data_IF_064677767131
#
_entry.id   IF_064677767131
#
_cell.length_a   1.000
_cell.length_b   1.000
_cell.length_c   1.000
_cell.angle_alpha   90.00
_cell.angle_beta   90.00
_cell.angle_gamma   90.00
#
_symmetry.space_group_name_H-M   'P 1'
#
loop_
_entity.id
_entity.type
_entity.pdbx_description
1 polymer ?
#
# COMPACT_ATOMS: atom_id res chain seq x y z
N UNK A 1 -13.84 -17.36 11.79
CA UNK A 1 -12.87 -17.60 12.38
C UNK A 1 -11.41 -16.89 11.96
N UNK A 2 -10.99 -15.70 12.24
CA UNK A 2 -10.44 -14.66 11.69
C UNK A 2 -8.80 -15.28 11.48
N UNK A 3 -7.99 -15.77 10.74
CA UNK A 3 -6.90 -15.89 10.09
C UNK A 3 -5.84 -15.21 10.46
N UNK A 4 -4.93 -15.39 12.19
CA UNK A 4 -3.99 -14.33 12.21
C UNK A 4 -3.33 -14.33 10.82
N UNK A 5 -3.00 -12.66 10.06
CA UNK A 5 -2.31 -12.54 9.34
C UNK A 5 -1.00 -12.14 9.45
N UNK A 6 0.01 -12.74 9.30
CA UNK A 6 1.68 -12.33 9.55
C UNK A 6 1.89 -11.75 8.67
N UNK A 7 1.51 -11.73 7.03
CA UNK A 7 1.68 -10.83 6.34
C UNK A 7 2.78 -8.82 6.01
N UNK A 8 2.20 -8.74 8.03
CA UNK A 8 2.31 -7.25 7.80
C UNK A 8 1.84 -5.94 6.70
N UNK A 9 1.04 -6.90 6.00
CA UNK A 9 0.16 -5.64 5.20
C UNK A 9 -0.65 -4.77 5.68
N UNK A 10 -0.75 -3.19 5.11
CA UNK A 10 -1.90 -2.71 5.84
C UNK A 10 -3.33 -3.55 5.61
N UNK A 11 -4.71 -2.44 5.97
CA UNK A 11 -5.78 -3.01 5.80
C UNK A 11 -6.15 -3.12 4.71
N UNK A 12 -5.56 -1.62 4.07
CA UNK A 12 -6.07 -1.17 2.18
C UNK A 12 -5.10 -0.46 1.95
N UNK A 13 -4.59 -1.52 0.41
CA UNK A 13 -3.55 -1.48 -0.43
C UNK A 13 -3.99 -0.42 -1.40
N UNK A 14 -3.39 0.42 -2.23
CA UNK A 14 -3.86 1.27 -3.45
C UNK A 14 -3.00 0.48 -4.49
N UNK A 15 -4.26 0.49 -5.12
CA UNK A 15 -3.37 -0.32 -6.64
C UNK A 15 -3.97 1.22 -7.62
N UNK A 16 -2.07 1.57 -8.12
CA UNK A 16 -2.43 2.78 -8.85
C UNK A 16 -2.84 2.95 -10.36
N UNK A 17 -3.52 3.88 -10.33
CA UNK A 17 -3.71 4.32 -12.00
C UNK A 17 -3.33 5.69 -12.19
N UNK A 18 -1.52 5.04 -12.42
CA UNK A 18 -0.70 6.28 -12.98
C UNK A 18 -1.57 7.18 -14.25
N UNK A 19 -1.14 8.81 -14.03
CA UNK A 19 -1.38 9.62 -15.24
C UNK A 19 -0.77 9.52 -15.95
N UNK A 20 -1.55 9.69 -17.07
CA UNK A 20 -0.63 9.28 -19.00
C UNK A 20 0.93 10.14 -18.52
N UNK A 21 1.74 9.95 -19.03
CA UNK A 21 3.40 10.79 -18.90
C UNK A 21 4.09 10.79 -17.25
N UNK A 22 3.61 9.76 -16.63
CA UNK A 22 3.97 10.37 -15.13
C UNK A 22 4.92 11.02 -14.85
N UNK A 23 6.34 10.64 -15.74
CA UNK A 23 6.97 11.26 -15.36
C UNK A 23 8.04 11.12 -17.05
N UNK A 24 8.37 12.74 -16.95
CA UNK A 24 9.27 13.34 -18.42
C UNK A 24 9.94 11.65 -18.91
N UNK A 25 10.02 12.21 -20.21
CA UNK A 25 10.29 11.21 -21.10
C UNK A 25 12.39 11.05 -20.39
N UNK A 26 12.92 10.18 -19.89
CA UNK A 26 14.54 10.61 -19.79
C UNK A 26 15.14 9.52 -21.49
N UNK A 27 15.14 10.99 -22.16
CA UNK A 27 15.57 10.21 -23.52
C UNK A 27 17.38 9.35 -23.55
N UNK A 28 17.63 8.31 -23.34
CA UNK A 28 19.04 7.38 -23.30
C UNK A 28 20.14 8.78 -23.18
N UNK A 29 20.94 8.41 -22.72
CA UNK A 29 22.57 9.78 -23.27
C UNK A 29 23.29 9.24 -24.63
N UNK A 30 22.65 9.47 -25.55
CA UNK A 30 23.01 9.41 -27.20
C UNK A 30 22.36 9.76 -28.00
N UNK A 31 21.43 10.36 -28.07
CA UNK A 31 20.82 11.23 -29.08
C UNK A 31 20.64 12.55 -29.49
N UNK A 32 22.27 13.40 -29.98
CA UNK A 32 22.04 14.24 -30.35
C UNK A 32 21.35 15.71 -30.64
N UNK A 33 20.27 15.47 -30.27
CA UNK A 33 19.19 16.17 -29.96
C UNK A 33 19.31 17.08 -28.60
N UNK A 34 18.91 18.35 -28.10
CA UNK A 34 18.98 19.15 -26.85
C UNK A 34 17.46 18.25 -26.86
N UNK A 35 17.53 17.91 -25.53
CA UNK A 35 16.32 17.81 -24.72
C UNK A 35 15.48 18.83 -24.65
N UNK A 36 14.28 18.56 -25.13
CA UNK A 36 13.22 19.28 -25.36
C UNK A 36 13.12 20.30 -24.14
N UNK A 37 12.93 21.57 -24.02
CA UNK A 37 12.65 22.67 -23.00
C UNK A 37 11.77 22.13 -22.53
N UNK A 38 11.89 21.47 -21.32
CA UNK A 38 10.28 21.13 -20.28
C UNK A 38 9.77 22.89 -19.98
N UNK A 39 8.92 22.91 -20.30
CA UNK A 39 7.87 23.56 -19.96
C UNK A 39 7.49 24.04 -18.84
N UNK A 40 7.80 22.80 -18.44
CA UNK A 40 8.25 23.23 -16.60
C UNK A 40 9.61 23.23 -15.51
N UNK A 41 10.50 23.34 -16.56
CA UNK A 41 11.94 23.66 -16.05
C UNK A 41 11.61 25.46 -14.95
N UNK A 42 10.26 25.78 -15.07
CA UNK A 42 10.23 26.94 -13.88
C UNK A 42 10.20 26.40 -12.35
N UNK A 43 11.03 27.12 -11.76
CA UNK A 43 10.57 27.36 -10.41
C UNK A 43 9.15 26.65 -9.91
N UNK A 44 9.28 26.19 -8.96
CA UNK A 44 8.19 25.31 -8.49
C UNK A 44 7.13 26.38 -8.24
N UNK A 45 4.98 26.55 -8.99
CA UNK A 45 4.47 27.42 -8.41
C UNK A 45 5.33 28.12 -7.17
N UNK A 46 4.42 29.23 -7.02
CA UNK A 46 4.70 30.00 -5.62
C UNK A 46 3.57 29.60 -4.80
N UNK A 47 2.48 28.58 -4.72
CA UNK A 47 1.29 28.44 -4.23
C UNK A 47 2.10 27.36 -3.40
N UNK A 48 2.70 26.05 -4.54
CA UNK A 48 3.65 25.19 -4.04
C UNK A 48 4.23 25.30 -2.84
N UNK A 49 4.99 26.62 -3.11
CA UNK A 49 6.31 26.72 -2.25
C UNK A 49 5.46 27.60 -1.07
N UNK A 50 4.77 28.09 -0.78
CA UNK A 50 3.80 29.04 0.10
C UNK A 50 2.91 27.88 0.89
N UNK A 51 2.37 27.04 0.50
CA UNK A 51 1.06 26.06 0.90
C UNK A 51 1.50 24.59 0.95
N UNK A 52 1.68 23.59 -0.19
CA UNK A 52 2.15 22.52 0.22
C UNK A 52 3.63 22.22 0.60
N UNK A 53 4.01 22.94 0.27
CA UNK A 53 5.75 22.73 1.20
C UNK A 53 5.53 22.99 2.33
N UNK A 54 5.23 23.57 3.52
CA UNK A 54 4.73 23.82 4.78
C UNK A 54 4.11 23.03 5.11
N UNK A 55 2.94 22.55 4.68
CA UNK A 55 2.06 21.28 4.95
C UNK A 55 2.60 19.96 5.30
N UNK A 56 3.45 19.71 4.07
CA UNK A 56 4.48 18.56 4.24
C UNK A 56 5.66 18.65 4.65
N UNK A 57 5.41 19.63 5.30
CA UNK A 57 7.25 19.33 6.44
C UNK A 57 6.55 19.16 7.62
N UNK A 58 5.39 19.76 8.42
CA UNK A 58 4.68 19.96 9.54
C UNK A 58 4.12 17.85 9.60
N UNK A 59 3.91 17.37 8.20
CA UNK A 59 3.23 16.28 8.55
C UNK A 59 4.86 15.24 8.46
N UNK A 60 5.63 15.63 8.25
CA UNK A 60 6.77 14.60 8.20
C UNK A 60 7.55 14.06 9.54
N UNK A 61 7.94 13.07 9.14
CA UNK A 61 8.03 12.13 10.55
C UNK A 61 9.97 13.09 11.14
N UNK A 62 10.44 13.68 10.34
CA UNK A 62 11.80 14.40 10.90
C UNK A 62 11.19 15.98 11.89
N UNK A 63 10.20 16.31 11.34
CA UNK A 63 9.44 17.42 12.26
C UNK A 63 8.72 17.23 13.60
N UNK A 64 8.39 15.91 13.41
CA UNK A 64 7.31 14.91 14.79
C UNK A 64 8.37 14.36 15.66
N UNK A 65 9.57 13.94 15.18
CA UNK A 65 10.82 13.59 16.24
C UNK A 65 11.57 14.70 16.64
N UNK A 66 11.60 15.73 16.04
CA UNK A 66 12.30 17.39 16.67
C UNK A 66 11.14 17.73 17.81
N UNK A 67 9.92 17.72 17.56
CA UNK A 67 8.85 18.69 18.45
C UNK A 67 9.07 17.42 19.51
N UNK A 68 9.12 15.95 19.80
CA UNK A 68 9.06 14.67 20.61
C UNK A 68 10.58 15.19 21.47
N UNK A 69 11.33 15.32 20.84
CA UNK A 69 12.53 15.02 21.07
C UNK A 69 12.92 16.33 22.17
N UNK A 70 12.70 17.60 21.24
CA UNK A 70 12.56 18.64 22.20
C UNK A 70 11.97 18.81 23.79
N UNK A 71 10.83 18.35 23.67
CA UNK A 71 9.78 17.96 24.81
C UNK A 71 10.79 16.90 25.99
N UNK A 72 11.26 15.76 25.57
CA UNK A 72 12.17 15.30 26.13
C UNK A 72 13.31 15.43 27.00
N UNK A 73 14.21 16.16 26.03
CA UNK A 73 15.14 17.24 26.50
C UNK A 73 14.94 17.80 27.32
N UNK A 74 13.98 18.80 27.26
CA UNK A 74 13.69 19.80 28.52
C UNK A 74 13.28 18.91 29.70
N UNK A 75 12.25 17.83 29.79
CA UNK A 75 11.82 17.30 30.81
C UNK A 75 12.88 16.69 31.47
N UNK A 76 13.94 15.89 30.94
CA UNK A 76 15.35 15.14 31.40
C UNK A 76 16.18 16.22 31.92
N UNK A 77 16.40 17.69 31.24
CA UNK A 77 16.99 18.83 32.06
C UNK A 77 16.60 19.44 33.57
N UNK A 78 15.17 19.20 33.42
CA UNK A 78 14.21 19.47 34.73
C UNK A 78 14.61 18.67 35.49
N UNK A 79 14.52 17.18 35.60
CA UNK A 79 14.75 16.41 36.50
C UNK A 79 15.97 16.32 36.58
N UNK A 80 17.38 16.53 35.81
CA UNK A 80 18.54 16.49 36.12
C UNK A 80 19.05 17.96 37.12
N UNK A 81 18.25 18.51 37.29
CA UNK A 81 18.05 20.27 37.75
C UNK A 81 16.92 19.83 39.55
N UNK A 82 16.53 19.36 39.37
CA UNK A 82 15.44 18.82 40.48
C UNK A 82 16.62 18.19 41.37
N UNK A 83 17.30 17.16 40.69
CA UNK A 83 18.01 15.92 41.67
C UNK A 83 19.10 16.70 42.47
N UNK A 84 19.68 17.60 41.10
CA UNK A 84 21.06 18.52 42.20
C UNK A 84 20.07 19.18 42.63
N UNK A 85 19.18 19.75 42.73
CA UNK A 85 18.96 21.00 44.16
C UNK A 85 18.36 19.95 45.29
N UNK A 86 17.88 19.02 44.91
CA UNK A 86 17.82 17.38 45.80
C UNK A 86 19.08 17.65 46.88
N UNK A 87 20.47 17.35 46.42
CA UNK A 87 21.25 16.59 46.43
C UNK A 87 22.02 17.85 47.13
N UNK A 88 21.64 19.29 46.68
CA UNK A 88 22.50 20.37 47.53
C UNK A 88 21.82 20.74 48.66
N UNK A 89 20.19 20.78 48.49
CA UNK A 89 19.59 21.23 49.84
C UNK A 89 19.76 20.56 50.74
N UNK A 90 20.34 19.18 50.87
CA UNK A 90 20.35 17.89 52.03
C UNK A 90 21.83 17.64 52.51
N UNK A 91 22.40 19.33 52.31
CA UNK A 91 23.96 18.97 52.99
C UNK A 91 23.64 19.51 54.79
N UNK A 92 22.69 19.30 55.01
CA UNK A 92 22.40 19.66 56.79
C UNK A 92 21.29 19.28 57.47
N UNK A 93 21.15 17.81 57.51
CA UNK A 93 21.57 17.28 59.06
C UNK A 93 21.68 15.71 58.42
N UNK A 94 22.83 15.64 59.42
CA UNK A 94 22.74 13.67 59.81
C UNK A 94 21.53 13.71 61.00
N UNK A 95 20.67 12.73 60.67
CA UNK A 95 20.12 11.54 61.65
C UNK A 95 19.73 10.19 60.98
N UNK A 96 20.56 9.37 61.56
CA UNK A 96 20.08 7.90 61.28
C UNK A 96 18.89 7.38 61.52
N UNK A 97 18.29 6.62 60.61
CA UNK A 97 17.27 5.70 61.02
C UNK A 97 17.13 4.54 59.86
N UNK A 98 17.53 3.61 59.88
CA UNK A 98 17.38 2.64 59.32
C UNK A 98 16.11 2.03 58.81
N UNK A 99 15.59 1.22 57.63
CA UNK A 99 14.16 0.20 57.16
C UNK A 99 13.57 1.00 56.50
N UNK A 100 13.83 1.29 55.04
CA UNK A 100 12.96 0.37 54.37
C UNK A 100 13.53 0.08 52.62
N UNK A 101 13.78 -1.10 52.66
CA UNK A 101 14.71 -1.93 51.29
C UNK A 101 13.54 -1.65 49.98
N UNK A 102 13.38 -1.19 49.90
CA UNK A 102 12.85 -0.59 48.59
C UNK A 102 13.82 -0.66 47.21
N UNK A 103 14.22 -1.73 46.32
CA UNK A 103 14.86 -2.30 45.48
C UNK A 103 15.04 -0.95 44.66
N UNK A 104 16.85 -0.72 44.18
CA UNK A 104 17.38 0.68 43.73
C UNK A 104 16.44 0.64 42.23
N UNK A 105 15.40 0.98 42.27
CA UNK A 105 15.02 1.49 40.26
C UNK A 105 16.24 1.64 39.97
N UNK A 106 16.95 0.96 38.17
CA UNK A 106 18.09 0.93 38.54
C UNK A 106 18.00 2.66 37.68
N UNK A 107 19.57 3.51 37.83
CA UNK A 107 19.75 4.19 38.19
C UNK A 107 20.27 4.29 36.14
N UNK A 108 18.72 4.61 35.85
CA UNK A 108 18.97 4.77 34.60
C UNK A 108 20.23 6.38 34.10
N UNK A 109 21.05 6.10 33.32
CA UNK A 109 21.76 7.40 33.14
C UNK A 109 21.23 8.66 32.56
N UNK A 110 20.40 9.43 33.45
CA UNK A 110 19.91 9.89 32.84
C UNK A 110 20.77 11.21 31.90
N UNK A 111 22.34 11.66 31.91
CA UNK A 111 22.89 12.26 31.56
C UNK A 111 23.21 11.58 30.05
N UNK A 112 23.42 10.26 30.01
CA UNK A 112 23.40 9.40 28.57
C UNK A 112 22.51 9.58 28.07
N UNK A 113 21.12 9.43 28.50
CA UNK A 113 19.69 9.56 28.03
C UNK A 113 19.46 11.11 27.26
N UNK A 114 20.35 11.97 28.00
CA UNK A 114 20.21 13.51 27.17
C UNK A 114 21.06 13.52 26.36
N UNK A 115 22.44 12.73 26.09
CA UNK A 115 23.22 13.19 25.28
C UNK A 115 22.97 12.02 24.02
N UNK A 116 22.43 11.57 24.23
CA UNK A 116 21.96 10.40 23.06
C UNK A 116 20.41 11.36 22.54
N UNK A 117 19.58 11.42 23.31
CA UNK A 117 18.53 12.83 22.55
C UNK A 117 18.56 13.49 22.05
N UNK A 118 19.83 14.36 22.71
CA UNK A 118 20.60 15.73 21.61
C UNK A 118 21.25 15.64 20.48
N UNK A 119 22.05 14.39 20.50
CA UNK A 119 22.22 13.97 19.17
C UNK A 119 21.38 13.56 18.09
N UNK A 120 20.44 12.73 18.64
CA UNK A 120 19.42 12.76 17.63
C UNK A 120 18.34 13.53 17.33
N UNK A 121 18.70 14.53 18.10
CA UNK A 121 17.71 16.09 17.86
C UNK A 121 18.30 16.70 16.72
N UNK A 122 19.83 17.09 16.95
CA UNK A 122 20.55 17.40 16.09
C UNK A 122 20.68 16.60 14.36
N UNK A 123 20.53 15.26 14.58
CA UNK A 123 20.43 14.60 13.14
C UNK A 123 19.33 14.79 12.26
N UNK A 124 17.74 14.32 13.53
CA UNK A 124 17.01 15.14 13.01
C UNK A 124 16.69 16.75 12.14
N UNK A 125 17.60 17.55 13.01
CA UNK A 125 17.02 18.62 12.32
C UNK A 125 18.03 18.60 11.03
N UNK A 126 19.57 18.18 10.84
CA UNK A 126 19.52 17.98 9.86
C UNK A 126 18.92 17.63 8.22
N UNK A 127 18.46 16.08 8.72
CA UNK A 127 17.70 15.61 8.34
C UNK A 127 16.14 16.25 7.40
N UNK A 128 15.83 17.54 8.10
CA UNK A 128 14.35 18.36 8.00
C UNK A 128 15.07 19.57 7.01
N UNK A 129 15.83 19.80 7.65
CA UNK A 129 16.96 21.03 6.58
C UNK A 129 17.19 20.25 5.37
N UNK A 130 17.74 19.13 4.93
CA UNK A 130 17.71 18.31 3.44
C UNK A 130 16.35 18.07 3.27
N UNK A 131 15.54 17.59 3.67
CA UNK A 131 14.02 17.33 3.31
C UNK A 131 13.10 19.22 2.75
N UNK A 132 13.27 19.93 3.59
CA UNK A 132 13.16 21.02 3.10
C UNK A 132 13.95 21.57 1.74
N UNK A 133 15.11 21.38 1.73
CA UNK A 133 15.38 22.02 0.54
C UNK A 133 15.27 20.88 -1.12
N UNK A 134 15.07 19.41 -0.51
CA UNK A 134 14.30 18.43 -1.82
C UNK A 134 13.08 18.98 -1.92
N UNK A 135 12.38 19.41 -0.68
CA UNK A 135 11.13 19.96 -1.25
C UNK A 135 10.95 20.92 -1.96
N UNK A 136 11.60 21.86 -2.00
CA UNK A 136 11.69 23.11 -2.71
C UNK A 136 12.25 22.89 -4.09
N UNK A 137 13.46 22.22 -4.32
CA UNK A 137 13.95 22.16 -5.56
C UNK A 137 14.07 21.35 -6.26
N UNK A 138 14.11 19.93 -5.78
CA UNK A 138 14.04 18.42 -6.62
C UNK A 138 12.05 18.81 -7.35
N UNK A 139 12.16 19.10 -8.62
CA UNK A 139 11.01 18.79 -9.40
C UNK A 139 10.10 17.78 -9.54
N UNK A 140 9.87 16.51 -9.11
CA UNK A 140 9.37 15.30 -8.84
C UNK A 140 8.79 15.41 -7.26
N UNK A 141 8.89 15.99 -6.51
CA UNK A 141 8.76 16.29 -5.08
C UNK A 141 7.03 16.38 -4.96
N UNK A 142 6.98 17.12 -5.88
CA UNK A 142 5.45 17.77 -5.14
C UNK A 142 4.84 17.76 -6.49
N UNK A 143 4.76 16.40 -7.54
CA UNK A 143 3.52 16.89 -8.51
C UNK A 143 2.45 15.76 -8.16
N UNK A 144 1.07 16.17 -8.89
CA UNK A 144 0.04 15.78 -8.17
C UNK A 144 -0.41 14.68 -7.77
N UNK A 145 0.58 13.31 -8.81
CA UNK A 145 0.16 11.98 -8.47
C UNK A 145 0.98 11.52 -6.80
N UNK A 146 2.27 11.89 -6.97
CA UNK A 146 3.10 11.54 -5.24
C UNK A 146 2.51 12.66 -4.42
N UNK A 147 1.62 13.55 -4.41
CA UNK A 147 0.80 14.06 -3.34
C UNK A 147 -0.31 13.59 -3.03
N UNK A 148 -0.98 13.14 -3.96
CA UNK A 148 -2.12 11.83 -4.08
C UNK A 148 -1.54 10.65 -2.99
N UNK A 149 -0.72 9.93 -3.15
CA UNK A 149 -0.19 8.87 -2.86
C UNK A 149 0.49 9.30 -1.20
N UNK A 150 0.87 10.34 -1.05
CA UNK A 150 1.58 11.12 0.13
C UNK A 150 0.21 11.16 0.79
N UNK A 151 -0.92 11.63 0.65
CA UNK A 151 -2.02 12.15 1.25
C UNK A 151 -2.40 10.21 1.47
N UNK A 152 -2.47 9.33 0.55
CA UNK A 152 -2.91 8.11 1.09
C UNK A 152 -2.53 7.68 1.95
N UNK A 153 -0.74 7.76 1.99
CA UNK A 153 0.01 7.19 2.98
C UNK A 153 -0.36 7.89 4.34
N UNK A 154 -0.80 9.25 4.53
CA UNK A 154 -0.88 10.07 5.88
C UNK A 154 -1.89 9.65 6.44
N UNK A 155 -2.91 8.71 5.83
CA UNK A 155 -3.68 8.09 6.57
C UNK A 155 -3.67 6.57 6.50
N UNK A 156 -2.52 6.17 6.97
CA UNK A 156 -2.35 4.79 6.87
C UNK A 156 -1.79 4.01 5.96
N UNK A 157 -2.77 4.32 4.61
CA UNK A 157 -2.41 3.42 3.47
C UNK A 157 -1.18 3.52 2.61
N UNK A 158 -0.46 2.79 3.20
CA UNK A 158 1.03 2.50 3.17
C UNK A 158 2.17 1.93 2.22
N UNK A 159 1.23 0.93 1.73
CA UNK A 159 1.24 -0.16 0.36
C UNK A 159 1.00 -0.20 -0.80
N UNK A 160 1.58 0.12 -1.58
CA UNK A 160 0.71 0.46 -3.09
C UNK A 160 1.54 -0.68 -3.77
N UNK A 161 -0.02 -1.08 -5.06
CA UNK A 161 0.34 -1.97 -5.68
C UNK A 161 0.46 -1.18 -7.74
N UNK A 162 1.29 -1.43 -8.24
CA UNK A 162 1.40 -1.03 -9.92
C UNK A 162 -0.10 -1.48 -10.55
N UNK A 163 -0.88 -0.31 -11.00
CA UNK A 163 -1.56 -0.85 -11.73
C UNK A 163 -2.18 -0.04 -12.90
N UNK A 164 -3.35 0.13 -13.64
CA UNK A 164 -3.37 1.21 -14.30
C UNK A 164 -3.65 0.60 -16.00
N UNK A 165 -4.31 1.43 -17.15
CA UNK A 165 -4.85 0.72 -18.59
C UNK A 165 -3.40 0.36 -19.09
N UNK A 166 -1.95 0.16 -18.64
CA UNK A 166 -0.99 -0.44 -18.73
C UNK A 166 -0.95 -1.74 -18.67
N UNK A 167 -1.75 -2.19 -17.91
CA UNK A 167 -1.85 -3.72 -16.87
C UNK A 167 -3.55 -4.04 -17.48
N UNK A 168 -4.38 -3.00 -18.13
CA UNK A 168 -5.72 -3.63 -18.63
C UNK A 168 -4.72 -4.46 -19.83
N UNK A 169 -6.14 -5.37 -19.49
CA UNK A 169 -5.42 -6.98 -20.29
C UNK A 169 -5.98 -6.35 -22.03
N UNK A 170 -4.73 -6.20 -22.69
CA UNK A 170 -4.95 -6.64 -24.18
C UNK A 170 -5.85 -7.48 -24.74
N UNK A 171 -6.57 -7.28 -26.11
CA UNK A 171 -7.42 -8.36 -26.34
C UNK A 171 -6.59 -9.74 -26.33
N UNK A 172 -5.36 -10.02 -26.39
CA UNK A 172 -4.85 -11.35 -25.87
C UNK A 172 -4.44 -11.86 -24.77
N UNK A 173 -4.70 -11.28 -23.34
CA UNK A 173 -4.14 -11.42 -22.01
C UNK A 173 -3.00 -11.16 -21.54
N UNK A 174 -2.15 -10.60 -22.39
CA UNK A 174 -0.94 -10.26 -22.42
C UNK A 174 -0.55 -8.97 -21.73
N UNK A 175 -0.27 -9.12 -20.12
CA UNK A 175 0.46 -8.10 -19.41
C UNK A 175 1.91 -8.00 -19.30
N UNK A 176 2.35 -6.95 -20.39
CA UNK A 176 3.40 -7.18 -20.75
C UNK A 176 4.57 -6.60 -19.54
N UNK A 177 5.05 -7.73 -18.83
CA UNK A 177 6.20 -7.20 -17.71
C UNK A 177 6.98 -5.98 -17.82
N UNK A 178 7.14 -5.67 -19.45
CA UNK A 178 7.99 -4.05 -19.86
C UNK A 178 7.14 -3.34 -19.02
N UNK A 179 5.73 -3.08 -19.38
CA UNK A 179 5.25 -2.28 -18.78
C UNK A 179 4.96 -2.41 -16.97
N UNK A 180 4.79 -3.36 -16.32
CA UNK A 180 4.65 -3.17 -15.38
C UNK A 180 6.10 -3.27 -14.35
N UNK A 181 7.33 -3.27 -15.16
CA UNK A 181 8.74 -2.55 -14.67
C UNK A 181 8.85 -1.25 -15.11
N UNK A 182 7.91 -0.55 -16.19
CA UNK A 182 7.88 0.92 -16.46
C UNK A 182 7.07 1.59 -15.31
N UNK A 183 6.04 0.79 -15.05
CA UNK A 183 5.02 1.42 -13.55
C UNK A 183 6.05 1.58 -12.11
N UNK A 184 7.07 0.10 -12.23
CA UNK A 184 7.48 0.66 -11.36
C UNK A 184 8.75 1.52 -10.48
N UNK A 185 9.17 2.05 -12.13
CA UNK A 185 10.16 2.96 -12.12
C UNK A 185 9.89 4.51 -12.00
N UNK A 186 8.37 4.62 -11.80
CA UNK A 186 7.64 5.62 -12.11
C UNK A 186 7.51 6.01 -10.22
N UNK A 187 7.24 4.32 -9.98
CA UNK A 187 6.73 4.39 -8.35
C UNK A 187 8.04 4.71 -6.79
N UNK A 188 9.54 4.26 -7.93
CA UNK A 188 10.35 4.72 -7.14
C UNK A 188 11.01 5.57 -6.51
N UNK A 189 10.11 6.91 -7.49
CA UNK A 189 9.73 8.39 -6.93
C UNK A 189 9.40 8.65 -5.72
N UNK A 190 8.36 7.97 -5.96
CA UNK A 190 7.12 7.92 -4.46
C UNK A 190 7.64 6.91 -3.45
N UNK A 191 8.24 6.02 -3.60
CA UNK A 191 9.34 5.09 -2.64
C UNK A 191 10.71 6.24 -2.41
N UNK A 192 11.11 6.71 -2.59
CA UNK A 192 12.54 7.62 -2.27
C UNK A 192 11.58 8.87 -1.29
N UNK A 193 10.63 9.34 -1.79
CA UNK A 193 9.97 10.77 -1.07
C UNK A 193 9.26 9.95 0.12
N UNK A 194 8.97 9.14 0.03
CA UNK A 194 8.54 8.38 1.40
C UNK A 194 9.62 8.46 2.41
N UNK A 195 10.64 7.77 2.06
CA UNK A 195 11.94 7.45 2.52
C UNK A 195 12.60 8.94 2.96
N UNK A 196 12.20 9.91 2.48
CA UNK A 196 12.88 11.12 3.17
C UNK A 196 11.58 12.04 4.29
N UNK A 197 10.50 11.82 3.60
CA UNK A 197 9.46 12.01 4.76
C UNK A 197 8.70 11.71 5.86
N UNK A 198 8.93 10.05 5.50
CA UNK A 198 8.29 9.22 6.56
C UNK A 198 8.93 7.95 6.82
N UNK A 199 8.43 6.97 6.98
CA UNK A 199 9.20 5.96 7.80
C UNK A 199 8.42 4.58 6.95
N UNK A 200 7.40 4.77 6.96
CA UNK A 200 6.51 4.03 6.30
C UNK A 200 5.72 3.61 4.91
N UNK A 201 5.93 3.57 4.25
CA UNK A 201 5.66 2.95 2.34
C UNK A 201 6.85 1.96 1.66
N UNK A 202 5.91 1.11 1.32
CA UNK A 202 5.52 0.27 0.23
C UNK A 202 5.24 -0.10 -0.89
N UNK A 203 6.40 -0.33 -2.19
CA UNK A 203 5.32 -0.68 -3.58
C UNK A 203 5.92 -1.79 -3.27
N UNK A 204 4.78 -2.79 -3.80
CA UNK A 204 4.51 -4.22 -3.94
C UNK A 204 4.74 -4.59 -5.32
N UNK A 205 5.65 -4.92 -6.02
CA UNK A 205 5.55 -5.15 -7.17
C UNK A 205 4.91 -6.41 -7.65
N UNK A 206 4.38 -6.14 -8.92
CA UNK A 206 3.84 -7.66 -9.60
C UNK A 206 4.98 -8.47 -10.66
N UNK A 207 4.76 -9.81 -10.41
CA UNK A 207 5.21 -10.36 -11.18
C UNK A 207 4.82 -11.46 -12.13
N UNK A 208 4.24 -11.39 -13.27
CA UNK A 208 3.74 -11.32 -14.34
C UNK A 208 4.75 -12.03 -15.69
N UNK A 209 5.38 -13.23 -15.32
CA UNK A 209 5.97 -14.41 -16.19
C UNK A 209 4.89 -14.38 -17.44
N UNK A 210 5.63 -14.61 -19.06
CA UNK A 210 4.89 -15.26 -20.29
C UNK A 210 4.84 -16.75 -19.92
N UNK A 211 3.21 -17.13 -19.32
CA UNK A 211 2.92 -18.44 -19.44
C UNK A 211 3.02 -19.33 -20.41
N UNK A 212 3.44 -19.29 -21.67
CA UNK A 212 3.51 -19.67 -22.73
C UNK A 212 4.82 -20.26 -23.11
N UNK A 213 5.85 -19.54 -22.13
CA UNK A 213 7.32 -19.82 -21.72
C UNK A 213 7.72 -20.35 -20.13
N UNK A 214 6.59 -21.35 -19.60
CA UNK A 214 6.48 -21.59 -18.70
C UNK A 214 7.92 -22.29 -18.04
N UNK A 215 8.69 -23.05 -18.98
CA UNK A 215 9.79 -23.99 -18.58
C UNK A 215 10.70 -23.37 -17.96
N UNK A 216 10.74 -21.62 -18.47
CA UNK A 216 11.70 -20.66 -17.80
C UNK A 216 11.19 -19.88 -16.91
N UNK A 217 9.35 -19.74 -16.30
CA UNK A 217 9.12 -18.49 -15.89
C UNK A 217 9.75 -18.45 -14.20
N UNK A 218 10.03 -19.84 -13.77
CA UNK A 218 10.65 -20.02 -12.27
C UNK A 218 12.67 -19.83 -12.29
N UNK A 219 13.10 -19.82 -13.69
CA UNK A 219 13.81 -19.44 -13.43
C UNK A 219 14.47 -18.39 -13.86
N UNK A 220 13.16 -16.91 -14.04
CA UNK A 220 13.90 -15.37 -14.63
C UNK A 220 13.21 -14.89 -12.89
N UNK A 221 12.79 -15.78 -12.39
CA UNK A 221 12.56 -15.16 -10.98
C UNK A 221 13.50 -14.05 -10.10
N UNK A 222 14.86 -15.18 -9.86
CA UNK A 222 15.70 -14.13 -8.95
C UNK A 222 16.69 -13.07 -9.82
N UNK A 223 16.66 -12.92 -11.57
CA UNK A 223 16.63 -11.72 -12.59
C UNK A 223 16.03 -10.50 -12.01
N UNK A 224 14.69 -11.18 -12.08
CA UNK A 224 13.15 -9.74 -11.81
C UNK A 224 13.44 -9.19 -10.60
N UNK A 225 13.75 -10.27 -9.67
CA UNK A 225 13.64 -9.65 -8.25
C UNK A 225 14.84 -8.94 -8.29
N UNK A 226 15.77 -9.19 -8.46
CA UNK A 226 17.26 -8.23 -8.45
C UNK A 226 17.04 -6.88 -9.05
N UNK A 227 16.17 -7.09 -10.44
CA UNK A 227 16.09 -5.61 -11.03
C UNK A 227 15.13 -5.09 -10.30
N UNK A 228 13.78 -5.28 -9.62
CA UNK A 228 13.03 -4.65 -8.75
C UNK A 228 13.71 -4.49 -7.72
N UNK A 229 14.63 -4.89 -6.83
CA UNK A 229 15.27 -4.22 -5.73
C UNK A 229 15.99 -2.81 -6.47
N UNK A 230 16.57 -3.48 -7.54
CA UNK A 230 17.22 -1.97 -8.36
C UNK A 230 16.61 -1.20 -8.50
N UNK A 231 15.37 -0.90 -9.07
CA UNK A 231 14.80 -0.03 -9.52
C UNK A 231 13.85 0.56 -8.53
N UNK A 232 13.70 -0.17 -7.22
CA UNK A 232 12.81 0.63 -5.93
C UNK A 232 13.97 1.25 -5.48
N UNK A 233 15.24 0.82 -5.53
CA UNK A 233 16.68 1.53 -4.43
C UNK A 233 15.98 0.37 -2.77
N UNK A 234 15.87 -0.54 -3.08
CA UNK A 234 15.79 -1.85 -1.68
C UNK A 234 16.18 -2.82 -1.81
N UNK A 235 17.13 -3.11 -0.43
CA UNK A 235 17.97 -4.47 -0.86
C UNK A 235 17.11 -5.50 -0.57
N UNK A 236 15.39 -5.56 0.03
CA UNK A 236 14.81 -6.74 -0.42
C UNK A 236 13.05 -6.42 -0.26
N UNK A 237 11.88 -6.95 -0.63
CA UNK A 237 10.84 -7.19 -0.89
C UNK A 237 9.95 -7.53 -0.36
N UNK A 238 9.82 -7.01 0.68
CA UNK A 238 8.20 -7.43 1.53
C UNK A 238 7.82 -7.92 0.97
N UNK A 239 6.73 -7.65 -0.31
CA UNK A 239 5.65 -8.44 -0.80
C UNK A 239 5.99 -8.48 -2.52
N UNK A 240 5.61 -9.78 -2.40
CA UNK A 240 5.92 -9.62 -4.19
C UNK A 240 3.96 -10.35 -4.79
N UNK A 241 3.36 -9.74 -5.36
CA UNK A 241 2.55 -10.63 -6.11
C UNK A 241 2.51 -11.08 -7.35
N UNK A 242 2.31 -12.30 -7.35
CA UNK A 242 2.64 -13.79 -8.22
C UNK A 242 1.18 -13.09 -9.49
N UNK A 243 1.27 -12.80 -10.78
CA UNK A 243 -0.15 -12.58 -11.34
C UNK A 243 0.36 -14.12 -12.19
N UNK A 244 -0.94 -15.02 -12.08
CA UNK A 244 -1.08 -16.27 -12.54
C UNK A 244 -2.33 -16.09 -13.34
N UNK A 245 -2.42 -16.25 -14.71
CA UNK A 245 -3.91 -15.88 -15.60
C UNK A 245 -4.43 -17.05 -16.38
N UNK A 246 -3.40 -18.35 -16.40
CA UNK A 246 -4.00 -19.40 -16.68
C UNK A 246 -4.09 -20.51 -16.40
N UNK A 247 -4.53 -21.31 -15.72
CA UNK A 247 -4.79 -22.40 -15.00
C UNK A 247 -4.62 -23.37 -15.42
N UNK A 248 -4.72 -23.92 -16.67
CA UNK A 248 -4.46 -24.75 -17.45
C UNK A 248 -2.69 -24.98 -18.15
N UNK A 249 -1.98 -23.89 -17.20
CA UNK A 249 -0.58 -23.54 -17.24
C UNK A 249 0.05 -24.19 -16.13
N UNK A 250 0.63 -25.21 -16.14
CA UNK A 250 1.37 -25.29 -14.42
C UNK A 250 2.64 -24.78 -14.76
N UNK A 251 2.97 -24.85 -12.73
CA UNK A 251 4.29 -24.38 -12.69
C UNK A 251 3.77 -22.70 -11.82
N UNK A 252 2.85 -22.55 -11.18
CA UNK A 252 2.62 -21.85 -10.81
C UNK A 252 3.14 -21.68 -8.99
N UNK A 253 3.06 -22.76 -8.68
CA UNK A 253 3.71 -23.08 -7.23
C UNK A 253 4.99 -23.50 -7.19
N UNK A 254 5.58 -23.68 -8.38
CA UNK A 254 6.93 -23.50 -9.01
C UNK A 254 7.39 -22.17 -8.97
N UNK A 255 6.80 -21.21 -9.18
CA UNK A 255 6.95 -19.79 -9.27
C UNK A 255 7.00 -19.47 -7.68
N UNK A 256 5.98 -19.82 -6.86
CA UNK A 256 5.88 -19.15 -5.94
C UNK A 256 7.26 -19.66 -4.99
N UNK A 257 7.86 -20.91 -5.32
CA UNK A 257 9.27 -21.29 -4.24
C UNK A 257 10.27 -20.54 -5.40
N UNK A 258 10.39 -20.61 -5.96
CA UNK A 258 11.47 -19.65 -7.08
C UNK A 258 11.65 -18.76 -6.41
N UNK A 259 10.66 -17.62 -6.22
CA UNK A 259 10.71 -16.45 -5.93
C UNK A 259 10.69 -16.27 -4.22
N UNK A 260 10.37 -17.17 -3.37
CA UNK A 260 10.69 -17.12 -2.46
C UNK A 260 12.70 -17.45 -1.61
N UNK A 261 13.18 -18.74 -2.76
CA UNK A 261 14.45 -18.85 -2.67
C UNK A 261 15.45 -17.75 -3.05
N UNK A 262 15.34 -16.53 -3.77
CA UNK A 262 15.80 -15.82 -3.84
C UNK A 262 16.49 -14.83 -2.64
N UNK A 263 17.64 -14.87 -2.22
CA UNK A 263 18.57 -14.62 -1.27
C UNK A 263 19.55 -13.51 -1.67
N UNK A 264 20.29 -12.78 -0.98
CA UNK A 264 21.26 -11.84 -0.95
C UNK A 264 22.43 -12.70 -1.46
N UNK A 265 23.56 -12.17 -2.41
CA UNK A 265 24.56 -12.53 -2.53
C UNK A 265 25.88 -13.20 -1.32
N UNK A 266 25.36 -12.46 -0.57
CA UNK A 266 26.70 -12.42 0.73
C UNK A 266 27.32 -13.50 1.48
N UNK A 267 26.85 -14.96 1.48
CA UNK A 267 26.84 -15.81 1.77
C UNK A 267 26.02 -15.85 3.50
N UNK A 268 25.51 -14.64 3.59
CA UNK A 268 24.40 -14.85 4.67
C UNK A 268 22.66 -15.13 3.59
N UNK A 269 22.43 -16.17 4.45
CA UNK A 269 20.77 -16.37 4.06
C UNK A 269 19.60 -16.10 3.98
N UNK A 270 20.15 -14.24 3.37
CA UNK A 270 19.04 -13.48 3.67
C UNK A 270 18.10 -13.86 2.34
N UNK A 271 16.90 -13.54 2.79
CA UNK A 271 15.69 -13.86 1.72
C UNK A 271 15.51 -12.33 0.97
N UNK A 272 15.88 -12.09 -0.05
CA UNK A 272 15.29 -11.19 -1.04
C UNK A 272 14.02 -11.23 -1.18
N UNK A 273 13.23 -11.71 -0.84
CA UNK A 273 11.45 -11.84 -0.81
C UNK A 273 10.75 -12.43 0.45
N UNK A 274 9.95 -11.62 0.83
CA UNK A 274 9.47 -12.26 2.50
C UNK A 274 8.23 -13.09 1.88
N UNK A 275 7.12 -12.51 1.10
CA UNK A 275 5.42 -12.82 1.06
C UNK A 275 5.64 -13.00 -0.67
N UNK A 276 4.56 -14.05 -0.92
CA UNK A 276 4.43 -14.22 -2.17
C UNK A 276 2.73 -14.16 -2.32
N UNK A 277 2.25 -13.36 -2.95
CA UNK A 277 0.74 -13.28 -3.16
C UNK A 277 0.23 -14.26 -4.21
N UNK A 278 -0.55 -14.60 -4.36
CA UNK A 278 -1.29 -14.96 -5.67
C UNK A 278 -2.47 -13.95 -6.30
N UNK A 279 -2.31 -13.62 -7.38
CA UNK A 279 -3.50 -12.63 -8.12
C UNK A 279 -4.50 -13.37 -9.00
N UNK A 280 -5.17 -13.32 -8.78
CA UNK A 280 -6.62 -14.29 -9.66
C UNK A 280 -6.80 -15.40 -9.56
N UNK A 281 -6.51 -15.49 -8.06
CA UNK A 281 -5.91 -17.05 -7.47
C UNK A 281 -8.04 -17.55 -7.80
N UNK A 282 -7.71 -19.08 -8.25
CA UNK A 282 -8.75 -19.75 -7.82
C UNK A 282 -8.60 -21.29 -7.40
N UNK A 283 -9.37 -22.21 -6.99
CA UNK A 283 -9.22 -23.28 -6.31
C UNK A 283 -8.61 -24.03 -6.77
N UNK A 284 -8.36 -23.89 -8.38
CA UNK A 284 -7.49 -25.13 -8.87
C UNK A 284 -6.13 -24.31 -8.72
N UNK A 285 -5.81 -22.96 -8.95
CA UNK A 285 -4.06 -23.06 -8.79
C UNK A 285 -4.08 -22.81 -7.48
N UNK A 286 -4.82 -22.52 -6.33
CA UNK A 286 -4.18 -22.76 -5.01
C UNK A 286 -4.08 -24.50 -4.69
N UNK A 287 -4.84 -25.19 -5.26
CA UNK A 287 -4.76 -26.81 -5.26
C UNK A 287 -2.88 -26.92 -6.05
N UNK A 288 -2.91 -26.56 -7.34
CA UNK A 288 -1.92 -26.66 -7.82
C UNK A 288 -0.17 -25.91 -7.17
N UNK A 289 -0.42 -25.31 -6.42
CA UNK A 289 0.67 -24.54 -5.45
C UNK A 289 0.91 -25.59 -4.25
N UNK A 290 0.04 -26.40 -4.05
CA UNK A 290 0.07 -27.37 -3.00
C UNK A 290 0.45 -28.37 -2.90
N UNK A 291 0.19 -28.71 -4.25
CA UNK A 291 0.93 -29.97 -4.88
C UNK A 291 2.37 -29.92 -5.18
N UNK A 292 2.98 -29.01 -5.74
CA UNK A 292 4.15 -28.18 -6.37
C UNK A 292 4.72 -28.19 -5.05
N UNK A 293 4.28 -27.92 -3.39
CA UNK A 293 5.27 -27.47 -2.76
C UNK A 293 5.27 -25.86 -2.32
N UNK A 294 4.91 -24.83 -3.03
CA UNK A 294 4.77 -23.63 -3.36
C UNK A 294 3.45 -22.68 -2.99
N UNK A 295 3.00 -23.50 -1.47
CA UNK A 295 2.25 -22.58 -0.72
C UNK A 295 2.46 -20.85 -0.86
N UNK A 296 1.43 -20.24 -1.45
CA UNK A 296 1.37 -18.80 -1.37
C UNK A 296 0.63 -18.13 0.06
N UNK A 297 1.97 -17.03 0.50
CA UNK A 297 1.54 -16.62 1.36
C UNK A 297 0.04 -15.35 2.05
N UNK A 298 -0.48 -15.01 0.80
CA UNK A 298 -1.90 -14.74 0.85
C UNK A 298 -2.54 -15.04 -0.96
N UNK A 299 -3.91 -14.53 -1.31
CA UNK A 299 -4.57 -15.28 -2.86
C UNK A 299 -5.51 -13.94 -2.45
N UNK A 300 -4.97 -12.77 -3.51
CA UNK A 300 -6.09 -11.66 -4.45
C UNK A 300 -7.20 -12.20 -5.07
N UNK A 301 -8.34 -12.16 -4.46
CA UNK A 301 -9.69 -12.02 -4.97
C UNK A 301 -10.11 -11.32 -5.59
N UNK A 302 -11.07 -10.87 -7.19
CA UNK A 302 -12.08 -9.36 -7.06
C UNK A 302 -13.31 -9.49 -5.74
N UNK A 303 -13.86 -8.58 -5.49
CA UNK A 303 -15.06 -8.22 -4.79
C UNK A 303 -16.09 -8.42 -5.33
N UNK A 304 -16.35 -8.63 -7.11
CA UNK A 304 -17.13 -8.93 -7.08
C UNK A 304 -17.91 -10.59 -7.35
N UNK A 305 -16.44 -11.21 -7.52
CA UNK A 305 -16.29 -13.08 -7.72
C UNK A 305 -16.64 -13.45 -6.78
N UNK A 306 -16.10 -12.94 -5.36
CA UNK A 306 -16.31 -13.52 -3.54
C UNK A 306 -17.81 -14.20 -3.58
N UNK A 307 -18.65 -13.48 -4.57
CA UNK A 307 -19.99 -14.01 -4.05
C UNK A 307 -20.79 -15.35 -5.14
N UNK A 308 -19.48 -15.48 -5.66
CA UNK A 308 -20.28 -16.52 -7.08
C UNK A 308 -19.51 -18.40 -6.41
N UNK A 309 -20.36 -18.85 -6.95
CA UNK A 309 -19.55 -20.56 -6.70
C UNK A 309 -17.95 -20.44 -6.78
N UNK A 310 -17.65 -19.82 -7.41
CA UNK A 310 -15.91 -20.26 -7.60
C UNK A 310 -15.35 -19.22 -6.56
N UNK A 311 -15.75 -18.18 -6.13
CA UNK A 311 -15.14 -17.57 -4.96
C UNK A 311 -15.57 -17.84 -3.77
N UNK A 312 -16.86 -18.65 -3.39
CA UNK A 312 -17.19 -19.42 -2.28
C UNK A 312 -16.13 -20.87 -2.26
N UNK A 313 -15.85 -21.24 -3.23
CA UNK A 313 -14.91 -22.31 -3.65
C UNK A 313 -13.18 -22.22 -3.30
N UNK A 314 -12.95 -21.10 -3.77
CA UNK A 314 -12.07 -20.62 -2.99
C UNK A 314 -11.40 -20.16 -1.92
N UNK A 315 -12.72 -19.36 -1.05
CA UNK A 315 -12.90 -18.84 0.54
C UNK A 315 -12.86 -20.23 1.13
N UNK A 316 -13.61 -21.19 1.19
CA UNK A 316 -13.32 -22.83 1.77
C UNK A 316 -12.22 -23.47 1.83
N UNK A 317 -11.71 -23.47 0.44
CA UNK A 317 -10.35 -23.99 0.58
C UNK A 317 -8.76 -23.34 1.30
N UNK A 318 -9.24 -21.32 1.04
CA UNK A 318 -8.36 -20.74 1.64
C UNK A 318 -7.99 -20.59 2.95
N UNK A 319 -9.41 -20.78 3.65
CA UNK A 319 -9.68 -21.15 5.22
C UNK A 319 -8.98 -21.89 5.72
N UNK A 320 -9.39 -23.67 5.16
CA UNK A 320 -8.97 -24.49 5.46
C UNK A 320 -7.46 -24.46 5.07
N UNK A 321 -6.48 -24.13 4.56
CA UNK A 321 -5.21 -24.09 4.15
C UNK A 321 -4.81 -22.90 4.85
N UNK A 322 -5.30 -21.99 5.83
CA UNK A 322 -4.88 -20.76 6.36
C UNK A 322 -4.00 -20.14 5.64
N UNK A 323 -4.89 -19.58 4.06
CA UNK A 323 -4.58 -18.50 3.46
C UNK A 323 -5.19 -17.29 3.49
N UNK A 324 -4.84 -15.81 3.57
CA UNK A 324 -5.73 -15.09 3.75
C UNK A 324 -5.95 -14.28 2.65
N UNK A 325 -7.11 -13.82 2.62
CA UNK A 325 -7.57 -13.77 1.25
C UNK A 325 -7.76 -12.19 0.84
N UNK A 326 -7.01 -11.01 0.28
CA UNK A 326 -7.42 -10.10 -0.38
C UNK A 326 -7.95 -9.88 -1.26
N UNK A 327 -9.29 -8.82 -1.07
CA UNK A 327 -10.27 -8.69 -1.88
C UNK A 327 -9.91 -7.42 -2.88
N UNK A 328 -9.77 -7.83 -3.76
CA UNK A 328 -9.56 -7.08 -5.20
C UNK A 328 -10.75 -5.56 -5.63
N UNK A 329 -10.23 -4.35 -6.00
CA UNK A 329 -10.75 -3.64 -6.82
C UNK A 329 -12.06 -3.75 -6.03
N UNK A 330 -11.97 -3.53 -4.84
CA UNK A 330 -13.62 -2.96 -3.82
C UNK A 330 -14.21 -1.95 -3.78
N UNK A 331 -13.95 -0.72 -4.80
CA UNK A 331 -14.74 0.31 -4.99
C UNK A 331 -14.83 0.38 -6.76
N UNK A 332 -14.56 -0.74 -7.34
CA UNK A 332 -14.61 -1.00 -8.92
C UNK A 332 -14.59 0.06 -9.64
N UNK A 333 -12.90 0.82 -9.25
CA UNK A 333 -12.17 2.06 -10.29
C UNK A 333 -13.16 3.42 -10.00
N UNK A 334 -13.86 3.36 -8.64
CA UNK A 334 -14.90 4.43 -8.23
C UNK A 334 -16.15 4.37 -8.68
N UNK A 335 -16.30 3.28 -9.07
CA UNK A 335 -17.86 3.11 -9.35
C UNK A 335 -19.03 2.98 -7.81
N UNK A 336 -18.36 2.52 -7.05
CA UNK A 336 -18.95 2.66 -5.85
C UNK A 336 -18.79 3.68 -4.80
N UNK A 337 -19.56 4.82 -5.53
CA UNK A 337 -20.14 5.96 -5.10
C UNK A 337 -21.07 6.89 -5.46
N UNK A 338 -21.28 7.33 -4.02
CA UNK A 338 -22.64 8.16 -4.06
C UNK A 338 -22.86 8.97 -5.80
N UNK A 339 -22.59 9.57 -6.51
CA UNK A 339 -22.45 10.28 -7.89
C UNK A 339 -23.14 9.27 -9.10
N UNK A 340 -23.08 8.23 -8.41
CA UNK A 340 -23.57 6.59 -9.53
C UNK A 340 -25.05 6.15 -8.80
N UNK A 341 -25.41 6.74 -7.85
CA UNK A 341 -26.65 5.87 -7.06
C UNK A 341 -27.39 6.03 -8.21
N UNK A 342 -28.60 5.73 -7.90
CA UNK A 342 -30.26 6.02 -8.53
C UNK A 342 -30.05 6.39 -10.11
N UNK A 343 -29.01 6.23 -10.72
CA UNK A 343 -28.60 6.20 -12.05
C UNK A 343 -29.25 5.08 -12.97
N UNK A 344 -30.47 5.37 -13.47
CA UNK A 344 -31.46 4.69 -14.60
C UNK A 344 -30.59 3.71 -15.29
N UNK A 345 -29.55 5.11 -16.06
CA UNK A 345 -28.77 3.98 -17.14
C UNK A 345 -27.25 3.94 -16.81
N UNK A 346 -26.56 3.51 -16.98
CA UNK A 346 -24.57 3.31 -16.73
C UNK A 346 -23.83 4.56 -17.22
N UNK A 347 -23.04 4.86 -16.79
CA UNK A 347 -21.95 5.70 -17.38
C UNK A 347 -21.92 5.27 -19.09
N UNK A 348 -21.25 6.08 -20.16
CA UNK A 348 -20.72 5.49 -20.72
C UNK A 348 -19.82 4.89 -21.14
N UNK A 349 -19.41 3.66 -21.63
CA UNK A 349 -17.64 3.25 -21.70
C UNK A 349 -16.91 4.18 -22.39
N UNK A 350 -17.52 5.07 -23.13
CA UNK A 350 -16.07 5.62 -23.98
C UNK A 350 -15.94 7.10 -23.41
N UNK A 351 -16.96 7.33 -22.28
CA UNK A 351 -16.66 8.82 -21.66
C UNK A 351 -15.58 8.41 -20.62
N UNK A 352 -15.92 6.77 -19.60
CA UNK A 352 -14.55 6.19 -18.64
C UNK A 352 -13.70 5.87 -19.51
N UNK A 353 -13.26 5.75 -20.63
CA UNK A 353 -12.18 5.13 -21.72
C UNK A 353 -11.10 5.56 -20.79
N UNK A 354 -9.78 4.96 -20.16
CA UNK A 354 -8.62 5.10 -19.94
C UNK A 354 -8.86 5.81 -18.28
N UNK A 355 -9.47 5.95 -17.72
CA UNK A 355 -9.99 5.88 -16.00
C UNK A 355 -10.41 4.34 -15.48
N UNK A 356 -9.84 4.51 -14.14
CA UNK A 356 -9.97 3.49 -13.32
C UNK A 356 -11.47 2.62 -13.35
N UNK A 357 -12.60 3.19 -13.44
CA UNK A 357 -13.43 2.21 -13.97
C UNK A 357 -14.47 1.54 -14.75
N UNK A 358 -13.13 1.99 -16.13
CA UNK A 358 -13.53 1.54 -17.38
C UNK A 358 -13.64 -0.36 -17.48
N UNK A 359 -12.95 -1.13 -17.38
CA UNK A 359 -12.84 -2.17 -17.14
C UNK A 359 -14.01 -2.87 -16.02
N UNK A 360 -14.03 -1.97 -14.97
CA UNK A 360 -15.27 -2.43 -14.21
C UNK A 360 -16.39 -2.19 -14.18
N UNK A 361 -16.94 -1.30 -15.11
CA UNK A 361 -18.06 -0.33 -15.89
C UNK A 361 -18.40 -2.16 -16.89
N UNK A 362 -17.25 -2.05 -18.04
CA UNK A 362 -17.50 -3.19 -18.97
C UNK A 362 -18.17 -5.01 -18.30
N UNK A 363 -17.48 -5.55 -17.16
CA UNK A 363 -17.85 -6.40 -16.61
C UNK A 363 -19.35 -6.05 -15.76
N UNK A 364 -19.70 -5.11 -14.77
CA UNK A 364 -21.45 -4.85 -15.02
C UNK A 364 -22.18 -5.07 -16.12
N UNK A 365 -21.76 -4.40 -17.58
CA UNK A 365 -22.72 -4.30 -18.15
C UNK A 365 -22.30 -5.57 -18.84
N UNK A 366 -21.52 -6.72 -18.93
CA UNK A 366 -21.90 -7.94 -19.67
C UNK A 366 -22.59 -8.61 -19.02
N UNK A 367 -22.96 -8.43 -17.48
CA UNK A 367 -23.92 -9.35 -16.89
C UNK A 367 -25.16 -8.56 -17.08
N UNK A 368 -26.19 -9.49 -17.39
CA UNK A 368 -27.85 -9.29 -17.64
C UNK A 368 -27.99 -8.86 -16.77
N UNK A 369 -28.54 -7.83 -16.93
CA UNK A 369 -29.31 -6.31 -16.09
C UNK A 369 -28.15 -6.23 -15.08
N UNK A 370 -26.86 -6.33 -15.34
CA UNK A 370 -26.01 -6.33 -14.04
C UNK A 370 -26.05 -4.77 -13.50
N UNK A 371 -26.52 -3.43 -14.38
CA UNK A 371 -26.76 -2.40 -13.94
C UNK A 371 -27.15 -2.22 -12.94
N UNK A 372 -29.05 -2.65 -13.38
CA UNK A 372 -29.68 -2.32 -12.19
C UNK A 372 -29.78 -3.10 -10.88
N UNK A 373 -29.11 -4.23 -10.93
CA UNK A 373 -28.22 -4.98 -9.84
C UNK A 373 -27.09 -4.64 -8.90
N UNK A 374 -26.18 -3.72 -9.60
CA UNK A 374 -25.34 -3.24 -9.13
C UNK A 374 -25.88 -1.62 -8.41
N UNK A 375 -27.01 -1.48 -8.80
CA UNK A 375 -27.64 -0.32 -8.40
C UNK A 375 -28.22 -0.35 -6.75
N UNK A 376 -28.68 -2.11 -6.98
CA UNK A 376 -29.24 -2.97 -5.55
C UNK A 376 -27.69 -3.12 -4.82
N UNK A 377 -26.75 -3.39 -5.11
CA UNK A 377 -25.74 -2.88 -4.25
C UNK A 377 -25.35 -1.97 -3.26
N UNK A 378 -25.35 -0.10 -4.70
CA UNK A 378 -25.24 0.60 -4.23
C UNK A 378 -26.10 1.19 -3.25
N UNK A 379 -27.26 0.97 -3.32
CA UNK A 379 -28.71 1.51 -2.71
C UNK A 379 -28.13 0.62 -0.90
N UNK A 380 -27.87 -0.85 -0.99
CA UNK A 380 -27.64 -1.60 0.19
C UNK A 380 -26.36 -0.98 1.02
N UNK A 381 -25.48 -0.28 0.50
CA UNK A 381 -24.42 0.77 1.05
C UNK A 381 -24.89 1.88 1.44
N UNK A 382 -25.51 2.44 0.80
CA UNK A 382 -26.51 3.79 1.14
C UNK A 382 -27.01 3.52 1.95
N UNK A 383 -27.67 2.55 2.48
CA UNK A 383 -28.69 2.26 3.94
C UNK A 383 -27.73 2.20 5.04
N UNK A 384 -26.86 1.92 5.11
CA UNK A 384 -25.98 2.13 5.96
C UNK A 384 -25.56 3.57 7.05
N UNK A 385 -25.89 4.54 6.24
CA UNK A 385 -25.14 5.81 6.36
C UNK A 385 -24.25 6.53 6.82
N UNK A 386 -22.92 5.22 6.55
CA UNK A 386 -21.65 5.56 6.80
C UNK A 386 -20.87 6.23 5.12
N UNK A 387 -21.30 6.30 4.54
CA UNK A 387 -21.17 6.31 3.39
C UNK A 387 -20.95 5.34 2.45
N UNK A 388 -21.22 5.47 0.74
CA UNK A 388 -21.40 4.29 -0.20
C UNK A 388 -19.62 3.55 0.09
N UNK A 389 -19.06 4.37 -0.12
CA UNK A 389 -17.02 3.95 -0.19
C UNK A 389 -16.73 3.30 1.03
N UNK A 390 -17.07 4.04 1.98
CA UNK A 390 -16.85 3.91 3.47
C UNK A 390 -17.28 2.36 4.00
N UNK A 391 -18.74 2.19 3.64
CA UNK A 391 -19.25 0.97 4.06
C UNK A 391 -18.78 -0.38 3.23
N UNK A 392 -18.33 0.27 1.98
CA UNK A 392 -17.95 -1.03 1.00
C UNK A 392 -16.67 -1.80 2.03
N UNK A 393 -15.81 -0.57 2.08
CA UNK A 393 -14.42 -1.13 2.17
C UNK A 393 -14.98 -1.27 4.12
N UNK A 394 -15.46 -0.82 5.14
CA UNK A 394 -15.93 -1.72 6.19
C UNK A 394 -16.70 -2.72 6.03
N UNK A 395 -17.13 -3.53 5.30
CA UNK A 395 -17.70 -4.60 5.05
C UNK A 395 -16.71 -5.37 4.55
N UNK A 396 -15.60 -5.38 3.87
CA UNK A 396 -14.91 -6.02 4.03
C UNK A 396 -13.29 -6.15 5.37
N UNK A 397 -12.98 -5.11 5.73
CA UNK A 397 -12.41 -4.55 6.85
C UNK A 397 -12.96 -5.43 7.69
N UNK A 398 -14.10 -5.30 8.03
CA UNK A 398 -14.81 -5.76 9.33
C UNK A 398 -14.93 -7.15 9.66
N UNK A 399 -14.80 -8.24 7.74
CA UNK A 399 -14.88 -9.25 7.94
C UNK A 399 -13.67 -9.89 8.60
N UNK A 400 -12.29 -9.23 8.68
CA UNK A 400 -11.56 -9.52 8.81
C UNK A 400 -9.89 -9.49 7.65
N UNK A 401 -10.59 -9.04 6.35
CA UNK A 401 -10.12 -8.98 5.31
C UNK A 401 -9.01 -8.20 4.86
N UNK A 402 -8.15 -7.87 3.99
CA UNK A 402 -7.49 -6.88 3.65
C UNK A 402 -8.18 -6.29 1.96
N UNK A 403 -8.40 -4.99 1.60
CA UNK A 403 -8.68 -4.38 0.82
C UNK A 403 -7.90 -4.05 -0.11
N UNK A 404 -7.83 -4.17 -1.66
CA UNK A 404 -7.19 -3.23 -2.67
C UNK A 404 -8.28 -2.59 -3.55
N UNK A 405 -7.79 -1.27 -3.41
CA UNK A 405 -8.55 -0.27 -3.86
C UNK A 405 -7.75 0.33 -4.76
N UNK A 406 -8.43 0.42 -6.29
CA UNK A 406 -8.55 1.08 -7.36
C UNK A 406 -8.87 2.81 -7.10
N UNK A 407 -7.47 3.70 -7.82
CA UNK A 407 -7.46 4.82 -7.76
C UNK A 407 -7.05 5.60 -8.39
N UNK A 408 -7.41 6.90 -9.36
CA UNK A 408 -7.46 7.72 -9.95
C UNK A 408 -6.43 8.91 -9.18
N UNK A 409 -4.97 9.19 -8.83
CA UNK A 409 -4.11 10.05 -8.49
C UNK A 409 -4.06 11.24 -8.75
N UNK A 410 -5.52 12.01 -8.43
CA UNK A 410 -5.79 13.30 -8.58
C UNK A 410 -6.14 14.12 -7.70
N UNK A 411 -6.36 13.58 -6.60
CA UNK A 411 -6.58 14.36 -5.34
C UNK A 411 -6.09 13.35 -3.87
N UNK A 412 -6.81 13.41 -2.73
CA UNK A 412 -6.54 12.98 -1.24
C UNK A 412 -7.71 11.30 -1.83
N UNK A 413 -7.88 10.94 -0.50
CA UNK A 413 -9.11 9.35 -0.32
C UNK A 413 -9.96 10.59 -0.68
N UNK A 414 -11.07 9.78 -1.13
CA UNK A 414 -12.71 10.32 -1.04
C UNK A 414 -13.28 9.24 -0.04
N UNK A 415 -12.77 8.61 0.49
CA UNK A 415 -12.73 7.84 1.40
C UNK A 415 -12.03 7.52 2.65
N UNK A 416 -12.54 7.21 4.11
CA UNK A 416 -11.59 7.27 5.51
C UNK A 416 -11.65 5.80 5.93
N UNK A 417 -10.60 5.21 6.58
CA UNK A 417 -10.49 4.37 7.73
C UNK A 417 -10.73 4.77 8.98
N UNK A 418 -11.32 3.49 9.69
CA UNK A 418 -11.47 3.26 10.97
C UNK A 418 -12.78 4.27 11.38
N UNK A 419 -13.99 4.15 10.38
CA UNK A 419 -14.55 4.60 10.96
C UNK A 419 -15.94 3.28 11.86
N UNK A 420 -17.01 3.82 11.97
CA UNK A 420 -18.12 2.70 12.93
C UNK A 420 -17.76 1.50 12.11
N UNK A 421 -18.03 0.78 12.96
CA UNK A 421 -18.63 -0.66 12.08
C UNK A 421 -19.92 -1.02 11.66
N UNK A 422 -19.99 -1.50 11.03
CA UNK A 422 -21.05 -1.93 10.53
C UNK A 422 -22.35 -2.86 11.29
N UNK A 423 -22.95 -2.53 11.35
CA UNK A 423 -24.38 -3.47 12.20
C UNK A 423 -24.15 -4.87 11.29
N UNK A 424 -24.74 -5.95 12.23
CA UNK A 424 -25.50 -6.91 11.73
C UNK A 424 -25.90 -7.15 10.63
N UNK A 425 -27.01 -6.59 10.58
CA UNK A 425 -27.94 -6.74 9.22
C UNK A 425 -28.01 -5.68 8.08
N UNK A 426 -26.93 -4.44 8.69
CA UNK A 426 -26.44 -4.07 7.67
C UNK A 426 -25.54 -5.06 6.49
N UNK A 427 -24.54 -5.62 7.31
CA UNK A 427 -23.60 -6.63 6.71
C UNK A 427 -24.85 -7.59 5.84
N UNK A 428 -25.67 -8.29 6.41
CA UNK A 428 -26.82 -8.99 5.69
C UNK A 428 -27.27 -8.64 4.70
N UNK A 429 -28.08 -7.28 4.65
CA UNK A 429 -28.26 -6.41 3.34
C UNK A 429 -27.26 -6.86 2.21
N UNK A 430 -26.25 -5.94 2.94
CA UNK A 430 -24.98 -5.91 1.90
C UNK A 430 -24.85 -6.93 1.06
N UNK A 431 -24.64 -7.97 1.86
CA UNK A 431 -24.19 -9.80 1.15
C UNK A 431 -25.60 -9.80 0.64
N UNK A 432 -27.00 -10.10 0.85
CA UNK A 432 -27.74 -10.55 0.13
C UNK A 432 -27.57 -9.68 -1.27
N UNK A 433 -27.60 -8.18 -1.62
CA UNK A 433 -27.31 -7.68 -2.78
C UNK A 433 -26.18 -8.09 -3.88
N UNK A 434 -24.79 -8.47 -3.13
CA UNK A 434 -23.58 -8.55 -3.91
C UNK A 434 -24.40 -10.14 -4.03
N UNK A 435 -24.84 -11.16 -3.24
CA UNK A 435 -25.59 -12.19 -3.60
C UNK A 435 -26.49 -12.66 -4.73
N UNK A 436 -27.23 -11.45 -5.04
CA UNK A 436 -28.01 -11.28 -5.77
C UNK A 436 -27.43 -10.43 -7.33
N UNK A 437 -26.02 -10.06 -7.44
CA UNK A 437 -25.22 -9.76 -8.69
C UNK A 437 -24.63 -10.98 -9.41
N UNK A 438 -24.48 -11.76 -8.43
CA UNK A 438 -23.35 -12.89 -8.45
C UNK A 438 -24.30 -14.10 -9.25
N UNK A 439 -25.95 -14.16 -8.67
CA UNK A 439 -26.67 -15.18 -9.21
C UNK A 439 -26.89 -15.88 -10.44
N UNK A 440 -26.44 -14.80 -11.72
CA UNK A 440 -26.41 -14.60 -13.04
C UNK A 440 -24.98 -14.72 -13.56
N UNK A 441 -24.06 -15.15 -12.91
CA UNK A 441 -22.53 -14.86 -13.44
C UNK A 441 -21.74 -16.02 -13.73
#
# INVERSE_FOLDING_TARGET
>A
MTVADDTGLPMVIINVWLPHGALPVYEEPGGGEEPPVDPNSGRKPLETLMLQVPKRLRMSQPFRSIKKLGIMIEETKARIEKKAAEAEGNGGKESASTEDLKEPLPEENLAEKLSTAENDFETNKTIYESLTTNLCKEQYTTIGWIESLMSYNAVGMTAVVPGGALCSVDKFGMKSEAVLNGVSRVLAEFVKQVGFEKSDGSVIPRFSPRLYDYVVASSIAEKWVNTQCFVLGVDALEHVVLCWHDDAVPGVGECVKALRAVCAADGEFVRKVKHVTLSNATEQSIRQCMIEGGKPDAAILPALEMFTCKGEGLQAQCAKLRIPIIVDNVLLGGLVDERYLRMRTPPDLATLRGTAAFDSLGVICNVVGGWERFQGILSALEDTKHGVANAAIEYFIGAGMRCIVETILDGPPWFMLGGDSLLEADRENITAALRAYAALG
#
